data_IF_323157328715
#
_entry.id   IF_323157328715
#
_cell.length_a   1.000
_cell.length_b   1.000
_cell.length_c   1.000
_cell.angle_alpha   90.00
_cell.angle_beta   90.00
_cell.angle_gamma   90.00
#
_symmetry.space_group_name_H-M   'P 1'
#
loop_
_entity.id
_entity.type
_entity.pdbx_description
1 polymer ?
#
# COMPACT_ATOMS: atom_id res chain seq x y z
N UNK A 1 13.77 22.72 -17.15
CA UNK A 1 12.48 22.28 -16.51
C UNK A 1 12.74 21.90 -15.35
N UNK A 2 12.63 22.97 -14.22
CA UNK A 2 12.64 22.22 -12.95
C UNK A 2 12.72 20.92 -12.67
N UNK A 3 13.76 20.28 -11.99
CA UNK A 3 13.54 18.21 -11.99
C UNK A 3 12.62 18.60 -10.96
N UNK A 4 11.56 17.29 -11.38
CA UNK A 4 10.27 17.33 -10.41
C UNK A 4 11.06 16.14 -9.50
N UNK A 5 11.50 16.40 -8.37
CA UNK A 5 12.18 15.81 -7.39
C UNK A 5 11.13 14.91 -6.75
N UNK A 6 10.83 14.00 -6.46
CA UNK A 6 9.91 12.52 -6.16
C UNK A 6 10.74 12.96 -4.78
N UNK A 7 9.30 13.69 -3.71
CA UNK A 7 9.71 13.79 -2.49
C UNK A 7 10.16 12.39 -1.61
N UNK A 8 11.04 12.63 -0.62
CA UNK A 8 11.58 11.08 0.18
C UNK A 8 10.53 10.35 0.78
N UNK A 9 10.94 9.22 0.47
CA UNK A 9 9.71 7.94 1.13
C UNK A 9 8.65 7.89 0.34
N UNK A 10 8.82 8.52 -1.52
CA UNK A 10 7.44 8.49 -2.39
C UNK A 10 8.11 8.01 -3.58
N UNK A 11 7.51 7.02 -4.47
CA UNK A 11 7.95 6.48 -5.84
C UNK A 11 6.39 6.48 -6.61
N UNK A 12 6.93 6.18 -8.03
CA UNK A 12 5.98 6.18 -8.76
C UNK A 12 6.36 5.64 -10.17
N UNK A 13 5.87 4.89 -10.28
CA UNK A 13 6.03 3.90 -11.67
C UNK A 13 4.55 3.09 -13.13
N UNK A 14 5.27 3.31 -13.69
CA UNK A 14 3.74 2.97 -14.69
C UNK A 14 4.11 0.77 -14.37
N UNK A 15 3.23 0.56 -14.22
CA UNK A 15 3.04 -1.07 -14.38
C UNK A 15 2.07 -1.89 -15.53
N UNK A 16 2.49 -2.74 -16.17
CA UNK A 16 1.50 -3.26 -17.24
C UNK A 16 1.39 -4.74 -16.86
N UNK A 17 0.03 -4.89 -17.16
CA UNK A 17 -0.60 -5.87 -16.33
C UNK A 17 -0.56 -7.16 -17.26
N UNK A 18 0.26 -8.18 -16.35
CA UNK A 18 0.94 -9.30 -17.27
C UNK A 18 -0.27 -10.24 -17.66
N UNK A 19 -0.57 -11.18 -18.64
CA UNK A 19 -1.35 -11.95 -19.07
C UNK A 19 -2.25 -12.99 -18.33
N UNK A 20 -1.81 -12.99 -17.15
CA UNK A 20 -2.26 -13.50 -16.01
C UNK A 20 -3.13 -12.59 -14.84
N UNK A 21 -3.47 -11.51 -15.56
CA UNK A 21 -4.04 -10.12 -14.83
C UNK A 21 -3.09 -9.66 -13.52
N UNK A 22 -1.70 -10.21 -12.97
CA UNK A 22 -0.98 -9.91 -12.33
C UNK A 22 0.16 -8.49 -12.88
N UNK A 23 0.09 -7.82 -11.70
CA UNK A 23 1.34 -6.74 -11.42
C UNK A 23 2.50 -6.89 -11.03
N UNK A 24 3.54 -6.58 -11.56
CA UNK A 24 5.04 -6.70 -10.87
C UNK A 24 5.35 -5.22 -10.23
N UNK A 25 5.26 -5.52 -8.40
CA UNK A 25 5.58 -4.80 -7.24
C UNK A 25 7.04 -4.65 -8.21
N UNK A 26 8.05 -3.16 -8.70
CA UNK A 26 8.75 -2.64 -8.58
C UNK A 26 9.51 -2.98 -7.31
N UNK A 27 11.44 -3.14 -7.61
CA UNK A 27 11.85 -3.50 -6.25
C UNK A 27 11.83 -2.73 -5.18
N UNK A 28 12.43 -1.66 -5.68
CA UNK A 28 12.36 -0.54 -5.53
C UNK A 28 11.74 0.10 -4.02
N UNK A 29 9.95 -0.08 -4.28
CA UNK A 29 8.60 -0.33 -3.67
C UNK A 29 8.87 -1.68 -2.21
N UNK A 30 8.81 -2.50 -3.28
CA UNK A 30 9.39 -4.11 -2.51
C UNK A 30 10.32 -3.84 -1.02
N UNK A 31 11.55 -3.04 -1.60
CA UNK A 31 12.19 -2.97 -0.50
C UNK A 31 11.58 -1.26 0.77
N UNK A 32 10.99 -0.45 -0.12
CA UNK A 32 10.55 0.17 1.24
C UNK A 32 9.58 0.06 1.52
N UNK A 33 8.36 -0.98 1.66
CA UNK A 33 7.79 -1.51 2.16
C UNK A 33 8.08 -2.86 2.84
N UNK A 34 9.28 -3.24 2.68
CA UNK A 34 9.60 -4.29 3.05
C UNK A 34 9.19 -5.91 2.76
N UNK A 35 8.31 -5.79 1.73
CA UNK A 35 7.64 -6.75 0.78
C UNK A 35 8.63 -8.24 0.48
N UNK A 36 8.20 -9.33 1.27
CA UNK A 36 9.00 -10.59 0.55
C UNK A 36 8.19 -11.58 0.10
N UNK A 37 9.07 -12.21 -0.58
CA UNK A 37 8.38 -13.66 -1.17
C UNK A 37 7.52 -14.50 -0.02
N UNK A 38 6.25 -14.79 -0.29
CA UNK A 38 5.83 -15.42 0.84
C UNK A 38 4.70 -14.90 1.89
N UNK A 39 5.05 -13.10 1.79
CA UNK A 39 4.30 -12.12 2.46
C UNK A 39 2.41 -12.05 2.07
N UNK A 40 1.85 -12.12 2.93
CA UNK A 40 0.67 -11.35 2.76
C UNK A 40 0.29 -10.42 2.53
N UNK A 41 -0.43 -10.07 1.30
CA UNK A 41 -0.57 -8.84 1.38
C UNK A 41 -2.23 -8.26 1.04
N UNK A 42 -2.33 -6.81 1.91
CA UNK A 42 -4.07 -6.50 1.77
C UNK A 42 -3.94 -6.24 0.27
N UNK A 43 -5.09 -6.25 -0.27
CA UNK A 43 -5.64 -5.39 -1.22
C UNK A 43 -6.84 -4.23 -1.13
N UNK A 44 -6.83 -3.34 -0.95
CA UNK A 44 -8.12 -2.65 -1.00
C UNK A 44 -8.36 -1.62 -2.03
N UNK A 45 -10.02 -1.63 -2.68
CA UNK A 45 -10.22 -1.22 -3.77
C UNK A 45 -11.47 -0.64 -3.45
N UNK A 46 -10.88 0.49 -4.31
CA UNK A 46 -12.13 1.69 -4.38
C UNK A 46 -12.85 2.36 -5.65
N UNK A 47 -13.97 2.16 -6.25
CA UNK A 47 -14.18 2.38 -7.73
C UNK A 47 -13.35 4.14 -7.97
N UNK A 48 -13.68 4.86 -7.00
CA UNK A 48 -13.50 6.40 -7.23
C UNK A 48 -11.79 6.86 -7.28
N UNK A 49 -11.27 5.65 -6.28
CA UNK A 49 -9.89 6.16 -5.71
C UNK A 49 -9.04 4.89 -6.24
N UNK A 50 -9.02 3.82 -6.93
CA UNK A 50 -8.55 3.11 -6.92
C UNK A 50 -8.33 1.39 -6.22
N UNK A 51 -6.64 0.99 -6.71
CA UNK A 51 -6.60 0.29 -5.89
C UNK A 51 -5.19 0.53 -4.63
N UNK A 52 -5.11 0.05 -3.18
CA UNK A 52 -4.24 0.08 -2.64
C UNK A 52 -3.67 -1.23 -1.89
N UNK A 53 -2.33 -0.90 -2.09
CA UNK A 53 -1.64 -2.01 -1.18
C UNK A 53 -1.03 -1.88 0.47
N UNK A 54 -1.18 -2.71 1.07
CA UNK A 54 -0.96 -2.57 2.22
C UNK A 54 -0.08 -3.82 3.31
N UNK A 55 0.95 -3.92 4.02
CA UNK A 55 1.03 -5.18 4.32
C UNK A 55 0.06 -5.46 5.42
N UNK A 56 0.09 -6.70 5.18
CA UNK A 56 -1.09 -7.77 6.43
C UNK A 56 -1.05 -6.60 8.19
N UNK A 57 0.42 -7.24 8.27
CA UNK A 57 0.40 -6.29 9.63
C UNK A 57 0.10 -5.26 9.99
N UNK A 58 0.89 -4.16 9.07
CA UNK A 58 0.82 -2.65 9.49
C UNK A 58 -0.53 -2.50 9.48
N UNK A 59 -1.50 -2.92 7.99
CA UNK A 59 -3.12 -2.62 8.43
C UNK A 59 -3.39 -3.24 9.76
N UNK A 60 -3.11 -4.35 9.87
CA UNK A 60 -4.34 -5.05 11.23
C UNK A 60 -3.42 -4.04 12.71
N UNK A 61 -2.66 -3.55 13.09
CA UNK A 61 -2.16 -2.17 13.63
C UNK A 61 -3.66 -0.91 14.03
N UNK A 62 -3.32 -0.89 12.40
CA UNK A 62 -4.01 0.39 12.22
C UNK A 62 -5.65 -0.01 12.44
N UNK A 63 -6.20 -0.88 11.74
CA UNK A 63 -7.64 -1.28 11.75
C UNK A 63 -7.71 -1.44 13.62
N UNK A 64 -7.24 -2.21 14.41
CA UNK A 64 -6.82 -1.68 16.17
C UNK A 64 -7.01 -0.93 16.14
N UNK A 65 -6.17 0.27 15.89
CA UNK A 65 -6.34 1.49 16.08
C UNK A 65 -7.52 2.52 16.05
N UNK A 66 -8.33 2.22 14.46
CA UNK A 66 -9.63 2.65 14.59
C UNK A 66 -10.77 1.84 15.15
N UNK A 67 -10.35 1.33 15.57
CA UNK A 67 -12.01 0.10 16.66
C UNK A 67 -11.64 0.44 17.96
N UNK A 68 -10.49 0.93 18.53
CA UNK A 68 -10.19 1.95 19.83
C UNK A 68 -10.29 3.35 19.81
N UNK A 69 -10.39 3.97 18.71
CA UNK A 69 -10.71 5.47 18.91
C UNK A 69 -12.40 5.30 18.95
N UNK A 70 -13.06 4.72 18.21
CA UNK A 70 -14.51 4.46 18.40
C UNK A 70 -15.34 4.08 19.74
N UNK A 71 -14.36 3.67 20.52
CA UNK A 71 -14.64 2.83 21.76
C UNK A 71 -14.32 4.12 22.75
N UNK A 72 -13.24 5.07 22.65
CA UNK A 72 -13.20 6.37 23.30
C UNK A 72 -14.21 7.21 23.39
N UNK A 73 -15.36 7.68 22.07
CA UNK A 73 -15.70 8.80 21.65
C UNK A 73 -17.63 7.84 22.22
N UNK A 74 -17.64 6.98 22.61
CA UNK A 74 -18.79 6.64 23.05
C UNK A 74 -18.81 6.52 24.64
N UNK A 75 -17.73 7.52 25.91
CA UNK A 75 -17.94 7.46 27.00
C UNK A 75 -18.09 8.74 27.70
#
# INVERSE_FOLDING_TARGET
>A
MDGFKIPEGKSMASAKVGEKGQIVIPKDMRDMFGIRPGDNILLLADIERGIAIAKYDDYFAFAQKIVEMKKDDRN
#
